data_IF_255267445758
#
_entry.id   IF_255267445758
#
_cell.length_a   1.000
_cell.length_b   1.000
_cell.length_c   1.000
_cell.angle_alpha   90.00
_cell.angle_beta   90.00
_cell.angle_gamma   90.00
#
_symmetry.space_group_name_H-M   'P 1'
#
loop_
_entity.id
_entity.type
_entity.pdbx_description
1 polymer ?
#
# COMPACT_ATOMS: atom_id res chain seq x y z
N UNK A 1 19.71 -2.90 3.67
CA UNK A 1 20.38 -3.67 2.61
C UNK A 1 18.98 -3.52 1.62
N UNK A 2 19.73 -3.24 -0.01
CA UNK A 2 18.38 -3.55 -0.95
C UNK A 2 18.00 -4.93 -0.91
N UNK A 3 16.84 -4.06 -0.70
CA UNK A 3 14.85 -5.32 -0.88
C UNK A 3 15.19 -5.77 -2.26
N UNK A 4 15.23 -7.02 -2.60
CA UNK A 4 15.27 -7.92 -4.16
C UNK A 4 13.79 -7.37 -4.75
N UNK A 5 13.65 -6.61 -5.68
CA UNK A 5 12.25 -6.56 -6.45
C UNK A 5 12.66 -7.08 -7.70
N UNK A 6 10.97 -7.64 -8.41
CA UNK A 6 10.85 -8.16 -9.63
C UNK A 6 10.11 -6.89 -10.54
N UNK A 7 10.37 -6.78 -11.52
CA UNK A 7 9.04 -5.97 -12.20
C UNK A 7 7.91 -7.32 -12.68
N UNK A 8 7.25 -6.81 -12.76
CA UNK A 8 6.12 -7.89 -13.12
C UNK A 8 5.11 -7.46 -14.13
N UNK A 9 4.84 -5.93 -14.15
CA UNK A 9 4.10 -5.87 -14.82
C UNK A 9 3.93 -4.16 -15.14
N UNK A 10 2.60 -3.31 -15.70
CA UNK A 10 2.62 -2.22 -15.37
C UNK A 10 1.28 -1.70 -15.19
N UNK A 11 1.05 -0.98 -14.86
CA UNK A 11 -0.77 -0.60 -13.98
C UNK A 11 -1.18 1.07 -14.44
N UNK A 12 -2.01 1.62 -13.45
CA UNK A 12 -2.37 2.90 -13.90
C UNK A 12 -3.13 3.27 -12.11
N UNK A 13 -2.59 4.25 -11.59
CA UNK A 13 -2.96 4.89 -10.80
C UNK A 13 -3.99 5.48 -10.88
N UNK A 14 -4.89 5.59 -10.22
CA UNK A 14 -5.96 7.43 -10.16
C UNK A 14 -6.33 7.69 -8.62
N UNK A 15 -6.18 9.31 -8.35
CA UNK A 15 -6.14 9.77 -7.49
C UNK A 15 -7.40 10.17 -7.09
N UNK A 16 -7.46 10.65 -6.15
CA UNK A 16 -9.12 11.22 -5.30
C UNK A 16 -9.06 12.61 -6.30
N UNK A 17 -8.66 13.11 -7.14
CA UNK A 17 -9.48 14.15 -8.52
C UNK A 17 -9.69 13.72 -9.63
N UNK A 18 -9.22 12.11 -9.67
CA UNK A 18 -9.74 11.25 -10.60
C UNK A 18 -8.48 11.40 -12.02
N UNK A 19 -7.58 11.80 -11.87
CA UNK A 19 -5.93 12.12 -12.44
C UNK A 19 -5.36 10.27 -12.73
N UNK A 20 -5.35 9.92 -13.57
CA UNK A 20 -4.55 8.91 -13.76
C UNK A 20 -3.23 9.30 -14.30
N UNK A 21 -2.37 8.11 -13.99
CA UNK A 21 -0.67 8.00 -13.86
C UNK A 21 -0.02 6.12 -14.08
N UNK A 22 0.41 6.32 -15.13
CA UNK A 22 1.02 4.76 -15.23
C UNK A 22 1.75 4.73 -14.46
N UNK A 23 1.58 3.34 -13.87
CA UNK A 23 2.55 2.84 -12.80
C UNK A 23 3.19 1.84 -12.96
N UNK A 24 4.56 1.09 -12.93
CA UNK A 24 5.29 -0.09 -12.55
C UNK A 24 5.04 -0.88 -11.41
N UNK A 25 4.24 -1.59 -11.41
CA UNK A 25 4.29 -3.42 -10.49
C UNK A 25 5.91 -3.89 -10.34
N UNK A 26 5.85 -3.74 -9.06
CA UNK A 26 7.01 -5.30 -9.03
C UNK A 26 6.31 -6.23 -7.37
N UNK A 27 7.05 -7.05 -7.66
CA UNK A 27 7.57 -7.86 -6.97
C UNK A 27 8.15 -8.13 -6.14
N UNK A 28 8.03 -7.53 -4.46
CA UNK A 28 9.22 -7.39 -3.66
C UNK A 28 8.61 -8.64 -2.67
N UNK A 29 10.40 -9.09 -2.61
CA UNK A 29 10.62 -10.16 -1.36
C UNK A 29 11.45 -9.73 -0.30
N UNK A 30 10.74 -9.34 0.48
CA UNK A 30 11.52 -8.90 2.01
C UNK A 30 12.63 -9.98 2.62
N UNK A 31 13.36 -9.89 3.36
CA UNK A 31 14.64 -10.45 3.89
C UNK A 31 14.36 -11.53 4.59
N UNK A 32 13.19 -11.88 5.42
CA UNK A 32 11.95 -12.90 5.93
C UNK A 32 11.30 -13.63 4.99
N UNK A 33 11.74 -13.64 3.81
CA UNK A 33 11.17 -14.24 2.72
C UNK A 33 9.82 -14.04 2.10
N UNK A 34 8.79 -12.90 2.96
CA UNK A 34 8.11 -12.58 2.86
C UNK A 34 7.61 -11.98 1.13
N UNK A 35 7.06 -12.07 0.68
CA UNK A 35 6.83 -11.46 -0.98
C UNK A 35 5.12 -10.49 -1.03
N UNK A 36 5.57 -9.69 -1.41
CA UNK A 36 4.56 -8.66 -1.50
C UNK A 36 4.20 -7.40 -3.01
N UNK A 37 3.50 -7.52 -3.52
CA UNK A 37 3.49 -6.63 -4.59
C UNK A 37 3.34 -5.35 -4.28
N UNK A 38 4.15 -4.12 -5.00
CA UNK A 38 4.44 -2.81 -4.48
C UNK A 38 4.17 -2.04 -6.66
N UNK A 39 3.82 -0.85 -6.06
CA UNK A 39 3.45 0.19 -7.58
C UNK A 39 4.39 1.38 -7.30
N UNK A 40 5.15 1.91 -8.09
CA UNK A 40 5.94 2.70 -8.15
C UNK A 40 5.54 3.35 -9.43
N UNK A 41 5.93 4.56 -9.07
CA UNK A 41 5.34 5.98 -10.63
C UNK A 41 6.85 6.46 -10.92
N UNK A 42 7.75 6.27 -10.57
CA UNK A 42 9.30 6.22 -10.23
C UNK A 42 10.10 6.08 -9.55
N UNK A 43 11.64 5.04 -10.09
CA UNK A 43 12.84 5.17 -9.47
C UNK A 43 13.85 6.06 -8.99
N UNK A 44 13.49 7.58 -9.37
CA UNK A 44 14.09 9.16 -8.90
C UNK A 44 13.39 9.83 -8.21
N UNK A 45 12.21 9.86 -7.26
CA UNK A 45 11.63 10.17 -6.79
C UNK A 45 12.29 10.59 -5.42
N UNK A 46 11.78 11.53 -4.68
CA UNK A 46 12.57 12.08 -3.24
C UNK A 46 12.35 10.95 -2.07
N UNK A 47 11.81 9.79 -1.97
CA UNK A 47 11.60 8.38 -1.34
C UNK A 47 12.06 7.29 -1.99
N UNK A 48 12.66 7.75 -2.99
CA UNK A 48 13.68 6.76 -3.70
C UNK A 48 14.63 6.00 -3.59
N UNK A 49 15.50 7.01 -3.15
CA UNK A 49 17.21 6.58 -2.27
C UNK A 49 16.98 7.44 -1.10
N UNK A 50 16.61 6.57 -0.23
CA UNK A 50 16.44 7.00 1.45
C UNK A 50 17.95 6.94 2.18
N UNK A 51 18.30 7.49 3.37
CA UNK A 51 19.40 7.45 3.89
C UNK A 51 18.56 5.91 4.58
N UNK A 52 19.73 5.29 5.60
CA UNK A 52 19.53 4.46 6.21
C UNK A 52 19.17 4.45 7.89
N UNK A 53 17.82 4.16 8.14
CA UNK A 53 17.11 4.49 9.13
C UNK A 53 17.15 3.63 10.07
N UNK A 54 17.92 3.78 11.25
CA UNK A 54 18.11 2.66 12.75
C UNK A 54 16.79 3.09 13.50
N UNK A 55 15.95 1.75 13.35
CA UNK A 55 14.40 2.16 14.49
C UNK A 55 14.74 1.93 15.60
N UNK A 56 14.01 2.45 16.22
CA UNK A 56 14.30 2.70 17.68
C UNK A 56 14.34 1.64 18.81
N UNK A 57 14.37 0.77 19.52
CA UNK A 57 13.56 -0.30 20.17
C UNK A 57 12.52 0.04 20.43
N UNK A 58 11.57 -0.87 20.59
CA UNK A 58 9.63 -1.27 20.74
C UNK A 58 9.36 -0.02 19.43
N UNK A 59 10.07 0.38 18.70
CA UNK A 59 9.27 0.76 16.93
C UNK A 59 9.24 -0.19 16.04
N UNK A 60 8.54 0.61 15.29
CA UNK A 60 8.24 0.09 13.61
C UNK A 60 8.53 0.75 12.19
N UNK A 61 8.94 0.44 11.63
CA UNK A 61 8.98 0.95 10.02
C UNK A 61 8.40 0.62 9.07
N UNK A 62 7.02 1.25 8.95
CA UNK A 62 6.02 0.92 8.49
C UNK A 62 6.09 1.99 7.01
N UNK A 63 5.74 1.04 5.75
CA UNK A 63 5.79 1.51 4.23
C UNK A 63 4.57 1.00 3.71
N UNK A 64 4.08 1.48 3.21
CA UNK A 64 2.90 1.24 1.72
C UNK A 64 3.02 0.75 0.80
N UNK A 65 2.52 0.13 0.32
CA UNK A 65 2.53 -0.84 -1.28
C UNK A 65 2.63 0.14 -2.42
N UNK A 66 1.93 1.45 -2.12
CA UNK A 66 1.72 2.29 -3.44
C UNK A 66 2.67 3.37 -2.57
N UNK A 67 4.11 3.40 -3.13
CA UNK A 67 5.28 3.73 -2.88
C UNK A 67 5.20 5.38 -2.73
N UNK A 68 4.81 5.65 -3.99
CA UNK A 68 4.77 7.20 -4.44
C UNK A 68 3.48 8.25 -3.80
N UNK A 69 2.68 7.31 -3.19
CA UNK A 69 1.67 8.39 -2.91
C UNK A 69 1.20 7.47 -1.01
N UNK A 70 2.32 7.13 -0.44
CA UNK A 70 2.19 7.04 0.66
C UNK A 70 3.46 7.65 1.96
N UNK A 71 2.35 8.38 2.62
CA UNK A 71 2.82 9.10 3.53
C UNK A 71 3.56 8.29 4.72
N UNK A 72 4.52 7.82 4.82
CA UNK A 72 5.18 6.45 5.89
C UNK A 72 6.37 7.04 6.31
N UNK A 73 6.95 5.87 6.95
CA UNK A 73 8.18 5.98 8.32
C UNK A 73 9.10 6.65 7.17
N UNK A 74 9.21 6.39 6.16
CA UNK A 74 9.94 7.37 5.14
C UNK A 74 10.23 8.80 5.20
N UNK A 75 8.89 9.18 6.09
CA UNK A 75 8.65 10.92 6.11
C UNK A 75 8.82 11.45 7.78
N UNK A 76 9.90 11.39 8.51
CA UNK A 76 10.72 11.59 9.80
C UNK A 76 9.36 12.31 10.67
N UNK A 77 9.06 13.84 9.83
CA UNK A 77 8.35 14.86 10.55
C UNK A 77 7.09 14.47 10.13
N UNK A 78 6.51 13.26 9.71
CA UNK A 78 4.95 13.27 9.49
C UNK A 78 4.48 11.77 10.44
N UNK A 79 5.15 10.63 9.91
CA UNK A 79 4.29 9.47 10.27
C UNK A 79 5.91 8.97 11.18
N UNK A 80 6.93 8.66 10.72
CA UNK A 80 7.66 8.35 11.52
C UNK A 80 8.17 6.61 11.74
N UNK A 81 8.60 6.79 13.08
CA UNK A 81 8.56 5.35 13.79
C UNK A 81 7.41 5.23 14.38
N UNK A 82 6.50 4.01 14.62
CA UNK A 82 5.63 3.64 15.01
C UNK A 82 5.55 3.21 16.32
N UNK A 83 5.57 3.38 17.42
CA UNK A 83 5.42 2.96 18.63
C UNK A 83 4.94 1.43 19.00
N UNK A 84 5.29 0.44 19.25
CA UNK A 84 4.65 -1.35 19.84
C UNK A 84 3.19 -0.59 20.36
N UNK A 85 3.00 0.30 21.35
CA UNK A 85 1.52 0.65 22.02
C UNK A 85 0.84 1.16 21.10
N UNK A 86 0.97 2.05 19.52
CA UNK A 86 0.23 2.21 18.72
C UNK A 86 -0.44 1.26 18.01
N UNK A 87 0.22 0.05 17.94
CA UNK A 87 -0.40 -0.86 17.11
C UNK A 87 -1.88 -1.78 17.54
N UNK A 88 -2.77 -1.36 16.90
CA UNK A 88 -3.82 -2.36 17.17
C UNK A 88 -4.25 -3.25 16.85
N UNK A 89 -3.69 -4.05 16.09
CA UNK A 89 -4.17 -5.11 15.15
C UNK A 89 -3.75 -5.35 13.38
N UNK A 90 -3.48 -6.77 13.48
CA UNK A 90 -3.34 -6.58 12.24
C UNK A 90 -4.83 -7.25 10.84
N UNK A 91 -4.51 -6.63 9.56
CA UNK A 91 -5.54 -6.26 8.74
C UNK A 91 -5.61 -8.09 8.33
N UNK A 92 -6.83 -8.83 8.16
CA UNK A 92 -6.56 -10.08 7.85
C UNK A 92 -7.62 -10.01 6.70
N UNK A 93 -8.65 -9.80 6.40
CA UNK A 93 -9.65 -9.92 5.45
C UNK A 93 -10.40 -8.62 4.97
N UNK A 94 -10.89 -8.35 3.63
CA UNK A 94 -11.55 -7.52 3.27
C UNK A 94 -12.98 -7.66 3.03
N UNK A 95 -13.54 -7.17 3.96
CA UNK A 95 -15.08 -7.26 4.25
C UNK A 95 -15.83 -6.64 3.40
N UNK A 96 -15.50 -5.75 2.46
CA UNK A 96 -16.62 -5.25 1.48
C UNK A 96 -15.61 -3.86 0.30
N UNK A 97 -15.95 -3.77 -0.81
CA UNK A 97 -15.40 -3.22 -1.50
C UNK A 97 -16.71 -2.60 -2.60
N UNK A 98 -16.41 -1.24 -2.73
CA UNK A 98 -17.62 -0.40 -4.12
C UNK A 98 -16.89 0.39 -4.64
N UNK A 99 -16.77 0.54 -6.20
CA UNK A 99 -16.13 1.24 -6.75
C UNK A 99 -16.75 2.91 -6.91
N UNK A 100 -15.87 3.85 -7.26
CA UNK A 100 -15.90 5.46 -7.09
C UNK A 100 -16.29 5.73 -6.29
N UNK A 101 -16.13 5.27 -4.40
CA UNK A 101 -16.52 5.50 -3.69
C UNK A 101 -18.11 6.30 -3.57
N UNK A 102 -18.72 5.21 -4.22
CA UNK A 102 -20.38 5.08 -4.47
C UNK A 102 -20.80 4.80 -2.89
N UNK A 103 -21.95 6.18 -1.97
CA UNK A 103 -22.34 5.78 -1.03
C UNK A 103 -23.12 4.42 -1.06
N UNK A 104 -22.58 3.67 0.13
CA UNK A 104 -23.30 2.09 0.72
C UNK A 104 -24.26 1.82 0.92
N UNK A 105 -25.19 3.02 1.61
CA UNK A 105 -26.59 2.79 1.66
C UNK A 105 -27.33 2.65 0.12
N UNK A 106 -26.43 3.34 -1.02
CA UNK A 106 -27.41 3.21 -2.24
C UNK A 106 -27.61 1.77 -2.71
N UNK A 107 -27.98 0.66 -2.28
CA UNK A 107 -28.49 -0.81 -2.44
C UNK A 107 -28.89 -0.87 -3.52
N UNK A 108 -29.37 0.22 -4.26
CA UNK A 108 -29.55 -0.50 -5.59
C UNK A 108 -28.67 -0.52 -7.02
N UNK A 109 -27.68 0.23 -6.38
CA UNK A 109 -25.88 0.64 -7.14
C UNK A 109 -25.42 -0.95 -7.06
N UNK A 110 -25.65 -1.64 -5.98
CA UNK A 110 -24.81 -2.49 -5.53
C UNK A 110 -24.27 -3.96 -6.91
N UNK A 111 -25.52 -4.34 -7.43
CA UNK A 111 -25.67 -5.01 -8.00
C UNK A 111 -24.18 -4.70 -9.35
N UNK A 112 -24.36 -3.74 -10.11
CA UNK A 112 -23.00 -3.26 -11.06
C UNK A 112 -22.08 -2.94 -10.17
N UNK A 113 -21.95 -2.38 -8.95
CA UNK A 113 -20.81 -1.59 -8.20
C UNK A 113 -19.91 -2.25 -7.09
N UNK A 114 -21.07 -3.10 -6.52
CA UNK A 114 -19.80 -3.76 -5.16
C UNK A 114 -19.01 -4.73 -6.43
N UNK A 115 -17.59 -4.68 -6.13
CA UNK A 115 -16.68 -5.87 -6.06
C UNK A 115 -16.45 -7.29 -5.18
N UNK A 116 -17.75 -7.82 -5.85
CA UNK A 116 -18.05 -9.35 -5.51
C UNK A 116 -16.42 -10.23 -5.40
N UNK A 117 -15.45 -10.28 -6.20
CA UNK A 117 -14.45 -11.15 -6.19
C UNK A 117 -13.54 -10.38 -5.14
N UNK A 118 -13.66 -9.44 -4.68
CA UNK A 118 -12.96 -9.11 -3.71
C UNK A 118 -13.03 -9.04 -2.15
N UNK A 119 -14.18 -9.26 -1.60
CA UNK A 119 -15.15 -9.46 -0.70
C UNK A 119 -14.53 -11.08 -0.35
N UNK A 120 -14.74 -10.99 1.44
CA UNK A 120 -14.07 -11.53 2.35
C UNK A 120 -12.61 -12.49 1.87
N UNK A 121 -12.30 -12.04 0.93
CA UNK A 121 -10.69 -12.27 0.52
C UNK A 121 -9.48 -12.16 1.77
N UNK A 122 -8.67 -12.87 1.89
CA UNK A 122 -7.88 -12.64 2.43
C UNK A 122 -6.90 -11.44 1.89
N UNK A 123 -6.28 -10.41 2.63
CA UNK A 123 -5.38 -9.50 2.67
C UNK A 123 -3.62 -10.11 2.30
N UNK A 124 -3.62 -11.20 2.75
CA UNK A 124 -2.16 -11.65 2.29
C UNK A 124 -2.64 -12.64 1.82
N UNK A 125 -1.05 -12.37 0.01
CA UNK A 125 -1.55 -12.96 -0.86
C UNK A 125 -0.32 -13.82 -0.85
#
# INVERSE_FOLDING_TARGET
TMVERKEIGTGTDTDSSMSSTPVTLYEETLPNGVTHTIQEISDDDQLDNTDVYTVPAGHYFMMGDNRDRSADSRVLNQVGYVAKDQLIGKAEARFFSIKNNLPPWQLWEWPANVRWDRMFQSVYQ
#
